data_IF_290709943896
#
_entry.id   IF_290709943896
#
_cell.length_a   1.000
_cell.length_b   1.000
_cell.length_c   1.000
_cell.angle_alpha   90.00
_cell.angle_beta   90.00
_cell.angle_gamma   90.00
#
_symmetry.space_group_name_H-M   'P 1'
#
loop_
_entity.id
_entity.type
_entity.pdbx_description
1 polymer ?
#
# COMPACT_ATOMS: atom_id res chain seq x y z
N UNK A 1 18.28 -3.88 27.53
CA UNK A 1 17.16 -3.41 26.24
C UNK A 1 17.90 -3.97 25.16
N UNK A 2 17.21 -4.56 24.25
CA UNK A 2 17.52 -5.55 22.92
C UNK A 2 17.94 -5.01 22.26
N UNK A 3 18.43 -4.38 21.73
CA UNK A 3 18.30 -3.16 20.00
C UNK A 3 18.57 -4.49 19.35
N UNK A 4 17.71 -4.98 18.60
CA UNK A 4 17.14 -5.42 17.58
C UNK A 4 17.33 -4.67 16.08
N UNK A 5 19.26 -4.09 15.96
CA UNK A 5 19.80 -3.79 14.34
C UNK A 5 19.08 -4.93 13.66
N UNK A 6 18.16 -5.06 12.94
CA UNK A 6 18.03 -5.71 11.46
C UNK A 6 17.73 -4.85 10.22
N UNK A 7 19.07 -4.91 9.98
CA UNK A 7 19.15 -4.11 8.29
C UNK A 7 18.27 -3.95 7.71
N UNK A 8 17.99 -3.29 7.34
CA UNK A 8 16.59 -2.85 6.62
C UNK A 8 17.13 -1.88 5.13
N UNK A 9 17.88 -2.91 4.56
CA UNK A 9 18.07 -1.64 2.90
C UNK A 9 17.27 -0.45 2.52
N UNK A 10 17.83 0.73 3.02
CA UNK A 10 16.77 1.60 3.16
C UNK A 10 15.57 2.03 3.19
N UNK A 11 14.66 0.68 1.94
CA UNK A 11 13.36 0.74 1.32
C UNK A 11 12.07 0.08 2.83
N UNK A 12 11.26 1.30 2.97
CA UNK A 12 10.02 1.09 3.82
C UNK A 12 9.16 -0.31 3.21
N UNK A 13 8.40 -1.07 3.97
CA UNK A 13 7.37 -1.35 3.46
C UNK A 13 6.03 -1.04 4.59
N UNK A 14 5.23 -0.30 3.59
CA UNK A 14 3.85 0.32 4.33
C UNK A 14 2.31 -0.55 4.00
N UNK A 15 2.02 -0.91 4.76
CA UNK A 15 0.31 -1.20 4.76
C UNK A 15 -0.79 -0.20 5.56
N UNK A 16 -1.51 0.31 4.62
CA UNK A 16 -3.29 0.23 4.80
C UNK A 16 -4.09 -0.43 4.24
N UNK A 17 -4.95 -0.36 5.42
CA UNK A 17 -6.67 -0.44 5.06
C UNK A 17 -7.48 0.51 4.64
N UNK A 18 -8.47 0.15 4.29
CA UNK A 18 -9.45 1.09 3.19
C UNK A 18 -10.88 0.34 3.24
N UNK A 19 -11.59 0.91 3.97
CA UNK A 19 -13.34 0.29 3.91
C UNK A 19 -13.96 0.08 2.76
N UNK A 20 -13.66 1.12 1.59
CA UNK A 20 -14.26 0.85 0.47
C UNK A 20 -12.66 0.78 -0.84
N UNK A 21 -13.12 0.15 -1.59
CA UNK A 21 -12.41 0.34 -2.84
C UNK A 21 -12.45 1.18 -3.62
N UNK A 22 -13.06 1.90 -3.36
CA UNK A 22 -13.45 3.40 -4.05
C UNK A 22 -12.52 4.25 -3.74
N UNK A 23 -11.85 4.47 -2.46
CA UNK A 23 -11.00 4.85 -1.41
C UNK A 23 -9.65 4.63 -2.13
N UNK A 24 -9.09 3.34 -2.61
CA UNK A 24 -7.84 2.89 -2.97
C UNK A 24 -7.56 3.41 -4.80
N UNK A 25 -9.02 3.43 -5.48
CA UNK A 25 -8.93 3.84 -6.59
C UNK A 25 -8.72 5.77 -6.71
N UNK A 26 -9.27 6.01 -6.08
CA UNK A 26 -8.91 7.63 -5.66
C UNK A 26 -7.72 7.69 -5.48
N UNK A 27 -7.30 6.92 -4.34
CA UNK A 27 -5.70 6.77 -3.83
C UNK A 27 -4.51 6.61 -5.00
N UNK A 28 -4.68 6.00 -5.96
CA UNK A 28 -3.83 5.24 -7.02
C UNK A 28 -3.92 6.78 -7.80
N UNK A 29 -4.41 7.32 -8.22
CA UNK A 29 -4.39 8.29 -8.96
C UNK A 29 -3.31 9.53 -8.40
N UNK A 30 -3.71 9.80 -6.79
CA UNK A 30 -2.74 10.82 -6.61
C UNK A 30 -1.41 10.04 -6.49
N UNK A 31 -1.26 8.68 -6.17
CA UNK A 31 0.38 8.37 -5.84
C UNK A 31 0.49 8.13 -7.09
N UNK A 32 0.12 8.23 -8.14
CA UNK A 32 0.61 8.46 -9.54
C UNK A 32 1.26 9.61 -10.03
N UNK A 33 0.59 10.86 -9.55
CA UNK A 33 0.53 12.45 -9.66
C UNK A 33 1.78 12.59 -8.80
N UNK A 34 2.12 12.11 -7.76
CA UNK A 34 3.27 11.77 -6.72
C UNK A 34 4.20 11.18 -7.63
N UNK A 35 4.86 10.42 -8.56
CA UNK A 35 6.03 9.56 -9.04
C UNK A 35 5.77 8.34 -8.22
N UNK A 36 4.97 8.14 -7.08
CA UNK A 36 4.80 7.00 -6.79
C UNK A 36 4.12 5.60 -6.90
N UNK A 37 4.69 4.72 -7.58
CA UNK A 37 3.84 3.51 -8.56
C UNK A 37 3.92 2.09 -7.49
N UNK A 38 3.84 0.86 -8.07
CA UNK A 38 3.92 0.05 -7.69
C UNK A 38 2.47 -0.52 -6.40
N UNK A 39 3.05 -1.40 -5.75
CA UNK A 39 2.19 -1.96 -4.29
C UNK A 39 1.49 -3.21 -5.34
N UNK A 40 1.26 -3.92 -3.83
CA UNK A 40 -0.25 -4.58 -4.27
C UNK A 40 -1.37 -4.75 -3.47
N UNK A 41 -2.30 -5.34 -3.89
CA UNK A 41 -3.96 -4.81 -3.98
C UNK A 41 -4.29 -6.29 -3.13
N UNK A 42 -4.78 -5.71 -1.83
CA UNK A 42 -5.66 -7.71 -1.30
C UNK A 42 -6.77 -6.90 -0.93
N UNK A 43 -7.95 -7.93 -0.20
CA UNK A 43 -8.80 -8.22 0.35
C UNK A 43 -9.32 -9.09 1.49
N UNK A 44 -9.58 -8.71 2.68
CA UNK A 44 -9.30 -9.57 3.84
C UNK A 44 -10.54 -8.85 4.64
N UNK A 45 -11.31 -9.53 5.27
CA UNK A 45 -12.69 -9.26 6.25
C UNK A 45 -13.11 -8.08 5.52
N UNK A 46 -13.71 -8.04 4.91
CA UNK A 46 -14.87 -6.89 4.21
C UNK A 46 -13.90 -5.64 3.66
N UNK A 47 -12.50 -5.78 4.14
CA UNK A 47 -11.56 -4.53 3.81
C UNK A 47 -10.67 -4.80 2.68
N UNK A 48 -10.11 -3.38 2.05
CA UNK A 48 -9.17 -3.57 1.14
C UNK A 48 -7.84 -3.19 1.67
N UNK A 49 -6.26 -3.68 1.23
CA UNK A 49 -5.39 -3.50 1.91
C UNK A 49 -4.65 -3.03 0.38
N UNK A 50 -3.99 -1.83 0.67
CA UNK A 50 -2.99 -1.66 -0.15
C UNK A 50 -1.43 -1.82 0.88
N UNK A 51 -0.22 -2.51 0.02
CA UNK A 51 0.92 -3.07 0.48
C UNK A 51 1.48 -2.14 -0.45
N UNK A 52 2.81 -1.12 0.21
CA UNK A 52 3.77 -0.54 -0.68
C UNK A 52 4.82 -0.90 -0.50
N UNK A 53 5.47 -2.11 -1.10
CA UNK A 53 6.69 -2.83 -0.44
C UNK A 53 8.23 -1.98 -1.33
N UNK A 54 8.75 -1.96 -0.67
CA UNK A 54 9.97 -1.61 -0.82
C UNK A 54 10.52 -0.56 -1.73
N UNK A 55 9.18 0.77 -0.46
CA UNK A 55 9.35 2.53 -1.07
C UNK A 55 10.36 2.67 -0.75
N UNK A 56 11.50 3.82 -1.45
CA UNK A 56 12.55 4.55 -1.23
C UNK A 56 12.26 5.25 0.23
N UNK A 57 13.50 5.36 1.32
CA UNK A 57 12.95 6.29 2.31
C UNK A 57 12.36 7.81 2.13
N UNK A 58 12.63 8.29 1.37
CA UNK A 58 12.47 9.78 0.60
C UNK A 58 11.06 9.40 0.14
N UNK A 59 10.14 8.82 -0.13
CA UNK A 59 8.82 8.36 -0.69
C UNK A 59 8.21 8.08 -0.07
N UNK A 60 9.00 7.44 1.37
CA UNK A 60 7.99 6.92 2.67
C UNK A 60 7.28 7.70 3.31
N UNK A 61 7.95 8.62 3.55
CA UNK A 61 7.08 9.63 4.62
C UNK A 61 6.20 10.56 3.30
N UNK A 62 6.06 10.53 2.58
CA UNK A 62 4.86 11.43 1.60
C UNK A 62 4.07 10.19 1.18
N UNK A 63 4.13 8.96 0.95
CA UNK A 63 3.18 7.77 0.77
C UNK A 63 2.64 7.50 1.41
N UNK A 64 2.79 7.69 2.96
CA UNK A 64 2.31 7.17 4.21
C UNK A 64 1.23 8.84 4.34
N UNK A 65 1.58 10.24 3.95
CA UNK A 65 0.99 11.13 3.77
C UNK A 65 -0.11 11.35 3.06
N UNK A 66 -0.22 10.87 2.08
CA UNK A 66 -0.93 10.70 0.51
C UNK A 66 -2.42 9.51 1.02
N UNK A 67 -1.54 8.32 1.66
CA UNK A 67 -2.29 7.21 2.24
C UNK A 67 -3.14 7.55 3.00
N UNK A 68 -3.17 8.08 3.94
CA UNK A 68 -3.69 8.52 5.33
C UNK A 68 -4.84 9.80 5.12
N UNK A 69 -4.69 10.25 4.12
CA UNK A 69 -6.62 10.87 3.67
C UNK A 69 -7.06 10.12 3.05
N UNK A 70 -6.98 8.99 2.70
CA UNK A 70 -7.42 7.64 2.10
C UNK A 70 -8.11 6.66 2.93
N UNK A 71 -7.52 6.13 3.85
CA UNK A 71 -7.26 4.97 4.50
C UNK A 71 -6.67 5.21 6.12
N UNK A 72 -6.47 3.93 6.75
CA UNK A 72 -5.65 4.03 8.04
C UNK A 72 -4.29 2.99 7.88
N UNK A 73 -3.86 3.32 8.70
CA UNK A 73 -2.31 2.47 8.77
C UNK A 73 -3.00 1.20 9.40
N UNK A 74 -2.47 -0.18 8.39
CA UNK A 74 -2.63 -1.42 9.27
C UNK A 74 -2.44 -2.00 10.24
N UNK A 75 -3.49 -2.12 11.35
CA UNK A 75 -2.60 -3.19 12.50
C UNK A 75 -1.92 -5.06 12.10
N UNK A 76 -2.78 -5.08 10.87
CA UNK A 76 -2.39 -6.00 10.36
C UNK A 76 -0.87 -6.84 10.09
N UNK A 77 -0.39 -8.18 10.03
CA UNK A 77 0.90 -8.34 9.23
C UNK A 77 0.58 -8.61 8.12
N UNK A 78 1.83 -7.89 7.18
CA UNK A 78 2.14 -8.54 6.12
C UNK A 78 2.04 -9.93 5.79
N UNK A 79 2.68 -10.59 6.59
CA UNK A 79 2.52 -11.90 6.33
C UNK A 79 1.26 -13.12 6.49
N UNK A 80 0.14 -12.21 7.35
CA UNK A 80 -0.90 -12.52 7.41
C UNK A 80 -1.67 -11.93 6.45
N UNK A 81 -1.76 -10.85 5.80
CA UNK A 81 -2.61 -10.60 4.79
C UNK A 81 -1.83 -11.40 3.38
N UNK A 82 -0.63 -11.52 3.52
CA UNK A 82 -0.49 -12.50 2.23
C UNK A 82 -0.55 -13.71 2.21
N UNK A 83 -0.87 -14.64 3.36
CA UNK A 83 -1.00 -16.06 3.54
C UNK A 83 -2.31 -16.39 3.63
N UNK A 84 -3.56 -15.10 4.21
CA UNK A 84 -5.07 -15.64 4.22
C UNK A 84 -5.93 -14.26 4.07
N UNK A 85 -5.35 -13.33 3.08
CA UNK A 85 -6.20 -12.21 2.48
C UNK A 85 -5.91 -13.14 0.83
N UNK A 86 -6.94 -12.58 0.12
CA UNK A 86 -7.45 -12.55 -1.38
C UNK A 86 -7.02 -11.24 -2.19
N UNK A 87 -5.55 -11.85 -2.64
CA UNK A 87 -5.17 -11.00 -3.59
C UNK A 87 -5.64 -10.84 -4.97
N UNK A 88 -6.04 -9.32 -5.54
CA UNK A 88 -6.68 -9.15 -6.24
C UNK A 88 -5.77 -8.37 -7.33
N UNK A 89 -4.93 -7.37 -6.71
CA UNK A 89 -3.10 -7.48 -7.72
C UNK A 89 -1.99 -7.54 -7.11
N UNK A 90 -1.34 -8.55 -7.85
CA UNK A 90 -0.09 -9.22 -7.22
C UNK A 90 0.98 -8.02 -7.17
N UNK A 91 1.30 -7.00 -8.22
CA UNK A 91 2.04 -6.19 -8.44
C UNK A 91 1.76 -4.95 -8.88
N UNK A 92 1.44 -3.58 -9.21
CA UNK A 92 1.59 -2.70 -9.88
C UNK A 92 0.28 -1.82 -9.77
N UNK A 93 -0.03 -2.36 -8.34
CA UNK A 93 -2.14 -1.76 -8.32
C UNK A 93 -2.11 -0.70 -8.69
N UNK A 94 -1.08 0.40 -8.43
CA UNK A 94 -1.38 1.82 -8.81
C UNK A 94 -1.71 2.12 -9.95
N UNK A 95 -0.54 1.70 -10.88
CA UNK A 95 -0.56 1.66 -12.40
C UNK A 95 -2.11 0.88 -13.05
N UNK A 96 -2.23 0.05 -12.36
CA UNK A 96 -3.19 -1.21 -12.90
C UNK A 96 -4.56 -0.45 -12.94
N UNK A 97 -4.74 0.47 -11.46
CA UNK A 97 -5.95 1.19 -11.20
C UNK A 97 -6.13 2.35 -12.05
N UNK A 98 -5.03 2.93 -12.06
CA UNK A 98 -4.92 4.08 -13.06
C UNK A 98 -5.34 3.97 -14.39
N UNK A 99 -4.62 2.84 -15.33
CA UNK A 99 -5.18 2.40 -16.61
C UNK A 99 -6.64 1.83 -16.41
N UNK A 100 -7.65 1.15 -15.81
CA UNK A 100 -8.84 1.03 -16.02
C UNK A 100 -9.69 1.72 -15.45
N UNK A 101 -9.58 2.75 -14.87
CA UNK A 101 -10.61 3.71 -14.08
C UNK A 101 -10.61 5.06 -14.63
N UNK A 102 -9.27 5.50 -14.85
CA UNK A 102 -8.85 6.70 -15.26
C UNK A 102 -8.61 6.92 -17.04
N UNK A 103 -8.55 6.18 -17.71
CA UNK A 103 -8.60 6.45 -18.41
C UNK A 103 -9.33 6.67 -19.89
#
# INVERSE_FOLDING_TARGET
IIEMQVTVDGSEDILFEFIDIEDVIQLAKTLTQANITGGSLHSMNNHYYLLMNGISPADASRAVSLMAEYGTPSILSIHRLLEYGNEIIEENAVETLVHYFFK
#
